data_IF_257238397600
#
_entry.id   IF_257238397600
#
_cell.length_a   1.000
_cell.length_b   1.000
_cell.length_c   1.000
_cell.angle_alpha   90.00
_cell.angle_beta   90.00
_cell.angle_gamma   90.00
#
_symmetry.space_group_name_H-M   'P 1'
#
loop_
_entity.id
_entity.type
_entity.pdbx_description
1 polymer ?
#
# COMPACT_ATOMS: atom_id res chain seq x y z
N UNK A 1 11.49 5.43 14.73
CA UNK A 1 10.37 5.97 15.61
C UNK A 1 10.84 5.09 16.63
N UNK A 2 11.59 4.87 18.09
CA UNK A 2 11.99 4.41 18.86
C UNK A 2 10.47 3.75 19.56
N UNK A 3 10.86 2.46 19.93
CA UNK A 3 9.93 1.93 20.49
C UNK A 3 9.30 2.64 22.12
N UNK A 4 10.16 2.71 22.82
CA UNK A 4 9.94 3.83 23.92
C UNK A 4 8.60 4.86 23.63
N UNK A 5 8.77 5.52 22.45
CA UNK A 5 8.22 6.76 21.91
C UNK A 5 6.98 6.02 21.64
N UNK A 6 6.62 5.13 21.05
CA UNK A 6 5.52 4.34 20.56
C UNK A 6 5.61 2.97 20.70
N UNK A 7 4.96 2.57 21.97
CA UNK A 7 5.12 1.16 21.94
C UNK A 7 4.35 0.17 21.45
N UNK A 8 5.02 -0.67 20.62
CA UNK A 8 4.52 -2.06 19.12
C UNK A 8 3.43 -2.69 20.72
N UNK A 9 2.08 -2.45 19.81
CA UNK A 9 0.98 -3.40 20.32
C UNK A 9 0.95 -4.94 19.24
N UNK A 10 0.48 -5.67 19.77
CA UNK A 10 0.33 -6.93 19.14
C UNK A 10 -1.42 -6.63 18.84
N UNK A 11 -1.72 -6.51 16.93
CA UNK A 11 -2.78 -6.27 16.38
C UNK A 11 -3.60 -7.46 15.83
N UNK A 12 -2.50 -8.42 16.30
CA UNK A 12 -3.11 -10.14 15.14
C UNK A 12 -2.41 -10.79 14.99
N UNK A 13 -2.32 -11.68 14.46
CA UNK A 13 -1.07 -13.19 14.12
C UNK A 13 -1.71 -13.11 12.51
N UNK A 14 -0.17 -12.92 11.34
CA UNK A 14 -0.18 -13.75 9.72
C UNK A 14 0.42 -14.55 10.56
N UNK A 15 -0.31 -15.99 9.65
CA UNK A 15 0.51 -16.70 9.66
C UNK A 15 1.02 -17.61 8.20
N UNK A 16 2.16 -17.63 7.59
CA UNK A 16 2.64 -18.09 6.50
C UNK A 16 2.71 -19.84 6.74
N UNK A 17 2.05 -20.39 6.04
CA UNK A 17 1.84 -21.89 6.58
C UNK A 17 2.15 -22.66 5.16
N UNK A 18 1.34 -22.39 3.90
CA UNK A 18 1.62 -22.45 2.87
C UNK A 18 2.36 -21.86 1.24
N UNK A 19 3.32 -22.45 0.70
CA UNK A 19 3.89 -22.38 -0.16
C UNK A 19 2.98 -22.09 -1.52
N UNK A 20 3.50 -21.45 -2.23
CA UNK A 20 2.21 -21.59 -3.55
C UNK A 20 2.75 -22.61 -4.31
N UNK A 21 1.96 -23.32 -5.63
CA UNK A 21 1.86 -24.27 -6.06
C UNK A 21 2.34 -23.83 -7.52
N UNK A 22 2.08 -22.51 -7.89
CA UNK A 22 2.37 -22.41 -9.17
C UNK A 22 2.81 -21.18 -9.14
N UNK A 23 3.95 -20.74 -9.37
CA UNK A 23 5.03 -19.05 -9.19
C UNK A 23 4.25 -18.27 -9.64
N UNK A 24 3.81 -18.46 -11.17
CA UNK A 24 3.54 -17.56 -12.23
C UNK A 24 1.76 -16.92 -11.61
N UNK A 25 1.57 -18.11 -11.33
CA UNK A 25 -0.28 -17.71 -10.94
C UNK A 25 -0.45 -17.08 -9.85
N UNK A 26 0.34 -17.54 -8.95
CA UNK A 26 0.02 -17.04 -7.09
C UNK A 26 1.57 -15.84 -6.90
N UNK A 27 2.31 -16.00 -7.49
CA UNK A 27 3.39 -14.85 -7.20
C UNK A 27 3.77 -13.79 -8.58
N UNK A 28 3.85 -14.20 -9.76
CA UNK A 28 4.21 -13.00 -10.53
C UNK A 28 3.22 -12.30 -10.93
N UNK A 29 2.17 -12.67 -10.73
CA UNK A 29 0.67 -12.11 -10.86
C UNK A 29 0.29 -11.19 -9.99
N UNK A 30 1.03 -11.18 -8.73
CA UNK A 30 0.80 -9.90 -7.80
C UNK A 30 0.43 -8.67 -7.62
N UNK A 31 -0.27 -8.22 -7.60
CA UNK A 31 -0.55 -6.46 -7.69
C UNK A 31 -1.04 -6.23 -6.77
N UNK A 32 0.21 -5.86 -5.56
CA UNK A 32 -0.13 -4.43 -4.47
C UNK A 32 -0.63 -3.48 -4.99
N UNK A 33 -1.80 -2.81 -4.75
CA UNK A 33 -1.88 -1.47 -4.81
C UNK A 33 -2.30 -0.57 -3.81
N UNK A 34 -1.59 0.35 -2.94
CA UNK A 34 -2.25 1.05 -1.92
C UNK A 34 -3.68 2.28 -2.00
N UNK A 35 -4.04 2.08 -3.25
CA UNK A 35 -5.19 2.73 -3.55
C UNK A 35 -6.48 1.33 -3.00
N UNK A 36 -6.20 0.48 -2.89
CA UNK A 36 -7.11 -0.40 -2.78
C UNK A 36 -7.54 -0.40 -0.75
N UNK A 37 -8.57 0.14 -0.82
CA UNK A 37 -8.71 0.14 1.00
C UNK A 37 -9.96 -0.82 1.00
N UNK A 38 -10.69 -0.33 2.34
CA UNK A 38 -11.86 -1.14 2.67
C UNK A 38 -12.52 -0.12 3.42
N UNK A 39 -13.70 0.00 3.77
CA UNK A 39 -14.43 0.51 4.63
C UNK A 39 -13.51 0.51 6.18
N UNK A 40 -13.25 1.71 6.90
CA UNK A 40 -12.45 1.81 7.77
C UNK A 40 -11.03 2.42 7.88
N UNK A 41 -10.83 1.97 6.67
CA UNK A 41 -9.35 3.00 6.13
C UNK A 41 -9.04 3.66 5.81
N UNK A 42 -8.34 4.77 5.75
CA UNK A 42 -8.34 6.13 4.64
C UNK A 42 -7.07 6.61 4.91
N UNK A 43 -6.71 7.24 3.68
CA UNK A 43 -5.22 7.89 3.59
C UNK A 43 -5.27 8.89 3.93
N UNK A 44 -3.48 8.84 4.63
CA UNK A 44 -2.48 10.05 5.53
C UNK A 44 -2.50 11.33 4.16
N UNK A 45 -2.55 12.35 5.00
CA UNK A 45 -1.93 13.37 4.11
C UNK A 45 -0.42 13.54 3.94
N UNK A 46 0.45 11.80 3.97
CA UNK A 46 1.71 11.70 3.50
C UNK A 46 1.74 11.77 2.00
N UNK A 47 3.09 12.83 1.83
CA UNK A 47 2.96 13.32 0.18
C UNK A 47 3.53 11.76 -0.28
N UNK A 48 4.43 11.34 0.31
CA UNK A 48 5.07 9.73 -0.74
C UNK A 48 3.70 8.98 -0.79
N UNK A 49 2.88 8.45 0.52
CA UNK A 49 1.77 7.73 -0.01
C UNK A 49 0.90 8.27 -1.46
N UNK A 50 0.61 9.68 -1.35
CA UNK A 50 -0.25 9.99 -2.33
C UNK A 50 0.90 10.20 -3.73
N UNK A 51 2.14 10.15 -3.88
CA UNK A 51 2.82 9.33 -4.80
C UNK A 51 2.58 8.18 -5.16
N UNK A 52 2.61 7.17 -3.66
CA UNK A 52 2.49 6.02 -4.63
C UNK A 52 1.36 5.14 -5.08
N UNK A 53 0.13 5.79 -4.54
CA UNK A 53 -1.36 5.56 -5.06
C UNK A 53 -0.90 5.54 -6.65
N UNK A 54 -0.74 6.78 -6.99
CA UNK A 54 -0.64 6.82 -8.32
C UNK A 54 0.35 5.78 -9.11
N UNK A 55 1.26 5.47 -8.71
CA UNK A 55 2.64 4.38 -9.15
C UNK A 55 1.69 3.61 -9.21
N UNK A 56 1.32 2.88 -8.18
CA UNK A 56 0.92 1.43 -8.13
C UNK A 56 0.06 1.16 -8.67
N UNK A 57 -0.89 2.04 -9.46
CA UNK A 57 -1.82 2.07 -10.47
C UNK A 57 -1.24 2.33 -11.90
N UNK A 58 -0.42 3.04 -12.17
CA UNK A 58 -0.02 3.09 -12.98
C UNK A 58 1.12 1.83 -13.85
N UNK A 59 2.11 1.11 -12.75
CA UNK A 59 2.24 -0.12 -13.05
C UNK A 59 1.68 -1.38 -12.86
N UNK A 60 0.54 -1.36 -11.94
CA UNK A 60 -0.33 -2.90 -12.46
C UNK A 60 -1.01 -2.42 -14.15
N UNK A 61 -1.57 -1.64 -14.15
CA UNK A 61 -2.02 -0.99 -15.57
C UNK A 61 -0.81 -1.59 -17.09
N UNK A 62 0.53 -1.39 -16.82
CA UNK A 62 1.16 -1.41 -17.70
C UNK A 62 2.12 -3.17 -17.61
N UNK A 63 2.22 -3.45 -16.02
CA UNK A 63 2.39 -4.43 -16.26
C UNK A 63 1.97 -6.02 -16.43
N UNK A 64 0.27 -5.99 -16.04
CA UNK A 64 -0.86 -6.64 -15.97
C UNK A 64 -1.81 -6.50 -17.47
N UNK A 65 -1.62 -5.93 -17.86
CA UNK A 65 -2.11 -5.39 -19.30
C UNK A 65 -3.80 -4.45 -18.89
N UNK A 66 -4.14 -4.37 -18.39
CA UNK A 66 -4.95 -3.23 -18.22
C UNK A 66 -5.75 -3.15 -16.78
N UNK A 67 -6.68 -2.06 -16.56
CA UNK A 67 -7.02 -1.90 -15.60
C UNK A 67 -7.87 -3.08 -14.56
N UNK A 68 -7.85 -4.27 -14.91
CA UNK A 68 -9.00 -5.07 -14.58
C UNK A 68 -7.89 -6.45 -13.71
N UNK A 69 -7.23 -5.73 -13.12
CA UNK A 69 -5.75 -6.77 -12.33
C UNK A 69 -6.06 -7.03 -11.21
N UNK A 70 -7.21 -6.55 -10.35
CA UNK A 70 -7.86 -7.25 -9.47
C UNK A 70 -9.09 -8.16 -9.52
N UNK A 71 -9.32 -8.43 -11.03
CA UNK A 71 -10.05 -9.96 -11.35
C UNK A 71 -9.06 -11.11 -11.84
N UNK A 72 -7.81 -11.09 -11.31
CA UNK A 72 -6.86 -11.93 -11.33
C UNK A 72 -6.83 -12.56 -10.21
N UNK A 73 -7.16 -14.02 -10.46
CA UNK A 73 -7.05 -14.65 -9.36
C UNK A 73 -6.61 -14.65 -8.02
N UNK A 74 -5.52 -14.39 -7.72
CA UNK A 74 -4.37 -14.13 -6.87
C UNK A 74 -4.60 -13.10 -6.03
N UNK A 75 -5.50 -11.46 -7.05
CA UNK A 75 -5.05 -10.25 -6.90
C UNK A 75 -7.10 -10.23 -6.59
N UNK A 76 -7.55 -11.13 -6.58
CA UNK A 76 -9.43 -11.32 -6.31
C UNK A 76 -9.49 -11.10 -4.58
N UNK A 77 -10.09 -10.02 -4.44
CA UNK A 77 -10.95 -9.50 -3.14
C UNK A 77 -12.08 -10.97 -2.66
N UNK A 78 -12.16 -11.93 -2.06
CA UNK A 78 -13.38 -12.24 -1.22
C UNK A 78 -14.84 -11.30 -1.31
N UNK A 79 -14.90 -9.99 -1.09
CA UNK A 79 -16.00 -9.45 -1.00
C UNK A 79 -15.54 -8.96 -2.69
N UNK A 80 -17.11 -8.25 -3.28
CA UNK A 80 -16.94 -7.70 -4.44
C UNK A 80 -16.52 -6.13 -4.12
N UNK A 81 -15.49 -5.87 -5.48
CA UNK A 81 -15.41 -4.97 -5.90
C UNK A 81 -16.18 -4.15 -6.32
N UNK A 82 -16.14 -2.68 -5.69
CA UNK A 82 -17.00 -1.20 -6.05
C UNK A 82 -16.48 -0.32 -6.29
N UNK A 83 -16.20 -0.05 -7.41
CA UNK A 83 -15.87 0.97 -8.04
C UNK A 83 -16.58 1.09 -9.45
N UNK A 84 -16.23 2.22 -10.16
CA UNK A 84 -16.41 3.10 -11.55
C UNK A 84 -15.89 2.33 -12.55
N UNK A 85 -14.72 1.79 -12.14
CA UNK A 85 -14.19 0.82 -13.68
C UNK A 85 -15.17 -0.07 -14.38
N UNK A 86 -15.52 0.13 -15.36
CA UNK A 86 -16.48 -0.81 -16.18
C UNK A 86 -15.86 -1.67 -17.16
N UNK A 87 -15.29 -0.89 -17.85
CA UNK A 87 -14.72 -1.28 -18.83
C UNK A 87 -12.49 -1.73 -18.80
N UNK A 88 -12.70 -2.19 -20.03
CA UNK A 88 -11.35 -2.26 -20.08
C UNK A 88 -11.13 -4.01 -20.40
N UNK A 89 -9.81 -4.13 -21.31
CA UNK A 89 -9.44 -5.59 -21.98
C UNK A 89 -9.34 -7.24 -20.59
N UNK A 90 -9.84 -7.94 -20.71
CA UNK A 90 -9.89 -8.72 -19.80
C UNK A 90 -10.68 -8.51 -18.39
N UNK A 91 -11.59 -8.19 -18.82
CA UNK A 91 -13.07 -8.12 -17.55
C UNK A 91 -13.24 -9.04 -17.54
N UNK A 92 -13.55 -9.97 -15.89
CA UNK A 92 -13.89 -10.88 -15.82
C UNK A 92 -15.58 -10.67 -15.95
N UNK A 93 -15.82 -9.87 -14.91
CA UNK A 93 -17.13 -9.75 -13.88
C UNK A 93 -18.09 -8.98 -15.40
N UNK A 94 -19.30 -9.21 -15.34
CA UNK A 94 -20.58 -8.85 -15.86
C UNK A 94 -20.92 -7.60 -15.48
N UNK A 95 -21.12 -6.34 -15.93
CA UNK A 95 -21.46 -5.48 -15.01
C UNK A 95 -22.74 -5.51 -15.18
N UNK A 96 -24.35 -5.22 -14.21
CA UNK A 96 -25.60 -5.60 -14.90
C UNK A 96 -26.09 -3.65 -14.62
N UNK A 97 -26.84 -3.43 -15.62
CA UNK A 97 -27.76 -2.19 -15.57
C UNK A 97 -27.32 -1.32 -16.96
N UNK A 98 -27.91 0.31 -16.98
CA UNK A 98 -27.48 1.09 -18.26
C UNK A 98 -26.24 1.94 -17.91
N UNK A 99 -26.04 1.76 -16.41
CA UNK A 99 -25.02 3.25 -16.33
C UNK A 99 -24.08 2.75 -16.01
N UNK A 100 -22.62 3.10 -16.46
CA UNK A 100 -21.78 2.29 -16.12
C UNK A 100 -20.78 3.23 -14.87
N UNK A 101 -21.94 4.05 -14.09
CA UNK A 101 -20.91 4.86 -12.63
C UNK A 101 -22.11 4.48 -11.35
N UNK A 102 -21.81 4.37 -10.16
CA UNK A 102 -22.60 4.45 -9.23
C UNK A 102 -21.97 5.33 -7.77
N UNK A 103 -23.15 6.43 -7.52
CA UNK A 103 -24.51 5.84 -7.53
C UNK A 103 -24.92 6.78 -8.62
N UNK A 104 -25.82 6.31 -8.86
CA UNK A 104 -26.90 7.00 -9.96
C UNK A 104 -28.48 6.97 -10.08
N UNK A 105 -29.21 7.60 -10.78
CA UNK A 105 -30.63 7.64 -10.56
C UNK A 105 -30.94 6.52 -10.78
N UNK A 106 -30.61 5.26 -11.60
CA UNK A 106 -30.97 4.10 -12.07
C UNK A 106 -31.41 2.84 -11.00
N UNK A 107 -30.40 2.92 -9.90
CA UNK A 107 -30.93 2.03 -8.69
C UNK A 107 -28.87 1.71 -8.20
N UNK A 108 -28.06 2.49 -8.76
CA UNK A 108 -26.78 2.39 -8.10
C UNK A 108 -27.22 3.13 -6.57
N UNK A 109 -26.11 2.05 -6.33
CA UNK A 109 -26.26 2.49 -4.60
C UNK A 109 -25.87 4.08 -4.10
N UNK A 110 -26.68 4.68 -2.87
CA UNK A 110 -26.33 5.96 -2.26
C UNK A 110 -25.16 5.84 -1.29
N UNK A 111 -24.35 6.71 -1.35
CA UNK A 111 -23.50 6.38 -0.46
C UNK A 111 -23.50 7.41 0.67
N UNK A 112 -24.52 7.82 0.78
CA UNK A 112 -25.13 8.50 1.68
C UNK A 112 -26.17 7.81 2.80
N UNK A 113 -26.83 7.04 2.24
CA UNK A 113 -27.49 5.70 3.11
C UNK A 113 -26.19 4.83 3.46
N UNK A 114 -25.14 4.80 2.83
CA UNK A 114 -24.44 3.40 3.35
C UNK A 114 -23.96 4.17 4.97
N UNK A 115 -23.85 5.40 5.04
CA UNK A 115 -22.97 5.68 6.17
C UNK A 115 -22.24 5.72 6.79
N UNK A 116 -22.04 4.86 8.01
CA UNK A 116 -20.64 4.37 8.70
C UNK A 116 -20.25 3.16 8.28
N UNK A 117 -21.21 2.47 7.52
CA UNK A 117 -20.88 1.25 6.61
C UNK A 117 -19.78 1.25 5.32
N UNK A 118 -20.36 2.29 4.66
CA UNK A 118 -19.02 3.00 3.83
C UNK A 118 -17.85 3.89 4.49
N UNK A 119 -17.29 4.14 3.10
CA UNK A 119 -15.54 5.03 3.30
C UNK A 119 -16.34 6.07 4.51
N UNK A 120 -15.34 6.26 5.71
CA UNK A 120 -15.34 7.56 6.01
C UNK A 120 -13.80 8.05 6.02
N UNK A 121 -13.85 9.34 5.76
CA UNK A 121 -13.06 9.97 5.86
C UNK A 121 -12.57 10.69 7.41
N UNK A 122 -11.04 10.59 7.67
CA UNK A 122 -10.68 11.03 8.64
C UNK A 122 -10.12 12.39 8.55
N UNK A 123 -10.93 13.51 9.11
CA UNK A 123 -10.66 14.86 8.88
C UNK A 123 -9.52 15.16 9.56
N UNK A 124 -8.24 15.51 8.71
CA UNK A 124 -7.04 16.71 8.93
C UNK A 124 -7.14 17.51 8.74
N UNK A 125 -6.67 18.38 9.75
CA UNK A 125 -6.21 19.64 9.24
C UNK A 125 -5.00 20.20 8.17
N UNK A 126 -4.85 20.33 7.74
CA UNK A 126 -3.34 20.45 6.83
C UNK A 126 -3.14 22.40 6.29
N UNK A 127 -2.22 22.57 7.17
CA UNK A 127 -1.92 24.20 6.37
C UNK A 127 -0.51 24.41 6.29
N UNK A 128 -0.70 24.23 5.30
CA UNK A 128 0.81 24.13 4.77
C UNK A 128 1.17 24.70 2.83
N UNK A 129 2.53 24.93 3.12
CA UNK A 129 2.80 25.08 1.01
C UNK A 129 3.73 24.13 0.56
N UNK A 130 3.15 23.63 -0.19
CA UNK A 130 4.15 23.38 -1.16
C UNK A 130 5.60 23.59 -2.00
N UNK A 131 6.45 23.44 -1.25
CA UNK A 131 7.21 23.86 -1.93
C UNK A 131 8.88 23.45 -2.34
N UNK A 132 9.10 23.72 -3.66
CA UNK A 132 10.19 22.82 -4.44
C UNK A 132 11.60 23.33 -3.55
N UNK A 133 12.36 21.88 -2.97
CA UNK A 133 12.98 21.86 -2.52
C UNK A 133 13.94 21.17 -1.50
N UNK A 134 14.98 20.98 -1.04
CA UNK A 134 15.98 19.98 -0.31
C UNK A 134 15.17 20.36 0.77
N UNK A 135 14.36 19.20 1.88
CA UNK A 135 14.17 19.68 3.60
C UNK A 135 15.58 19.98 3.83
N UNK A 136 15.68 19.94 4.94
CA UNK A 136 16.97 20.64 5.88
C UNK A 136 17.44 18.78 6.33
N UNK A 137 16.94 18.29 6.32
CA UNK A 137 17.20 16.52 6.58
C UNK A 137 18.15 16.30 5.78
N UNK A 138 17.94 16.58 4.51
CA UNK A 138 19.18 16.54 3.09
C UNK A 138 20.91 16.72 3.08
N UNK A 139 20.91 17.55 4.28
CA UNK A 139 22.24 18.14 4.85
C UNK A 139 22.68 17.36 6.05
N UNK A 140 22.06 16.35 6.38
CA UNK A 140 22.50 15.21 7.43
C UNK A 140 21.44 13.56 7.50
N UNK A 141 22.65 12.65 6.72
CA UNK A 141 21.68 11.74 6.66
C UNK A 141 22.23 10.29 8.00
N UNK A 142 23.31 10.42 8.64
CA UNK A 142 23.66 9.60 9.73
C UNK A 142 23.47 9.56 11.18
N UNK A 143 23.04 10.32 11.13
CA UNK A 143 22.21 10.84 12.92
C UNK A 143 21.52 9.93 13.24
N UNK A 144 20.53 9.19 12.48
CA UNK A 144 19.42 8.30 12.89
C UNK A 144 20.20 7.15 12.89
N UNK A 145 20.99 6.58 12.01
CA UNK A 145 21.81 5.06 11.94
C UNK A 145 22.59 5.33 13.06
N UNK A 146 23.29 6.40 13.50
CA UNK A 146 24.51 6.36 14.83
C UNK A 146 23.73 6.11 15.61
N UNK A 147 22.36 6.58 15.96
CA UNK A 147 21.57 6.67 17.17
C UNK A 147 20.94 5.65 17.17
N UNK A 148 20.63 4.70 16.09
CA UNK A 148 20.29 3.30 16.39
C UNK A 148 21.55 2.27 16.41
N UNK A 149 22.56 2.56 15.63
CA UNK A 149 23.77 1.75 15.76
C UNK A 149 24.27 1.54 17.76
N UNK A 150 24.70 2.52 17.93
CA UNK A 150 24.85 3.11 19.54
C UNK A 150 23.92 2.58 20.39
N UNK A 151 22.51 2.84 20.26
CA UNK A 151 21.60 2.09 21.24
C UNK A 151 21.65 0.41 21.25
N UNK A 152 22.84 -0.21 20.53
CA UNK A 152 22.52 -1.50 20.48
C UNK A 152 23.36 -2.39 21.31
N UNK A 153 23.62 -3.32 22.20
CA UNK A 153 24.26 -4.07 23.06
C UNK A 153 25.28 -4.38 21.98
N UNK A 154 26.87 -4.42 22.64
CA UNK A 154 27.99 -4.59 21.88
C UNK A 154 27.86 -6.12 20.96
N UNK A 155 26.74 -6.76 21.19
CA UNK A 155 26.65 -8.35 20.29
C UNK A 155 25.93 -7.85 19.12
N UNK A 156 25.05 -7.37 19.37
CA UNK A 156 24.00 -6.36 18.57
C UNK A 156 24.92 -5.69 17.40
N UNK A 157 25.86 -4.74 18.16
CA UNK A 157 26.68 -3.78 17.16
C UNK A 157 27.31 -4.66 16.26
N UNK A 158 28.09 -5.69 16.75
CA UNK A 158 28.81 -6.70 16.40
C UNK A 158 27.98 -7.84 15.56
N UNK A 159 27.08 -7.86 15.20
CA UNK A 159 25.88 -8.91 14.54
C UNK A 159 26.02 -7.86 13.19
N UNK A 160 25.37 -6.46 13.10
CA UNK A 160 25.71 -5.47 12.36
C UNK A 160 26.83 -5.55 11.43
N UNK A 161 27.86 -5.56 12.01
CA UNK A 161 29.16 -4.73 11.17
C UNK A 161 29.57 -6.31 10.58
N UNK A 162 29.36 -7.46 11.42
CA UNK A 162 29.04 -8.94 10.73
C UNK A 162 28.16 -9.21 9.22
N UNK A 163 27.05 -8.77 9.23
CA UNK A 163 26.41 -8.42 8.32
C UNK A 163 26.42 -7.63 7.30
N UNK A 164 27.38 -6.35 7.77
CA UNK A 164 27.85 -4.95 6.53
C UNK A 164 28.74 -5.60 5.49
N UNK A 165 29.87 -6.06 6.62
CA UNK A 165 30.84 -7.26 6.32
C UNK A 165 30.78 -8.15 5.31
N UNK A 166 29.80 -9.13 5.39
CA UNK A 166 29.79 -10.04 4.74
C UNK A 166 29.19 -9.61 3.37
N UNK A 167 28.25 -8.41 2.90
CA UNK A 167 27.53 -8.49 1.99
C UNK A 167 28.68 -7.48 1.25
N UNK A 168 29.32 -6.94 1.82
CA UNK A 168 30.51 -5.36 1.33
C UNK A 168 30.98 -6.62 0.80
N UNK A 169 31.96 -7.65 1.18
CA UNK A 169 33.17 -8.42 0.80
C UNK A 169 32.89 -8.65 -0.62
N UNK A 170 31.77 -8.69 -0.74
CA UNK A 170 31.28 -8.54 -2.32
C UNK A 170 31.03 -8.04 -3.21
N UNK A 171 31.11 -6.60 -3.16
CA UNK A 171 31.15 -5.45 -3.67
C UNK A 171 32.63 -5.54 -4.78
N UNK A 172 33.15 -5.31 -5.67
CA UNK A 172 34.27 -4.68 -6.67
C UNK A 172 33.89 -3.57 -6.98
#
# INVERSE_FOLDING_TARGET
IPEELVPVTPIGRMVLNRNPDNFFAETEQVAFCTAHIVPGLDFSNDPLLAGRIHSYVDTQISRLGGPNFHEIPINAPVAQVHNNQRDGMHRQAIPRGRVAYEPNSLGGGCPFQAGRAGFVSFPERVEEHKVRGKPEKFAEHYAQARLFFNSQTPVEQQHIINAFRFELSRVQ
#
